data_IF_517181758208
#
_entry.id   IF_517181758208
#
_cell.length_a   1.000
_cell.length_b   1.000
_cell.length_c   1.000
_cell.angle_alpha   90.00
_cell.angle_beta   90.00
_cell.angle_gamma   90.00
#
_symmetry.space_group_name_H-M   'P 1'
#
loop_
_entity.id
_entity.type
_entity.pdbx_description
1 polymer ?
#
# COMPACT_ATOMS: atom_id res chain seq x y z
N UNK A 1 -11.07 -3.00 33.87
CA UNK A 1 -9.78 -3.31 32.77
C UNK A 1 -10.56 -3.21 31.61
N UNK A 2 -11.36 -3.27 31.22
CA UNK A 2 -11.58 -2.72 29.58
C UNK A 2 -11.22 -1.91 29.23
N UNK A 3 -11.19 -0.63 29.93
CA UNK A 3 -10.01 0.82 29.40
C UNK A 3 -8.77 0.83 29.16
N UNK A 4 -7.98 0.22 30.08
CA UNK A 4 -6.98 -0.61 30.07
C UNK A 4 -6.81 -1.25 28.50
N UNK A 5 -7.53 -2.09 28.04
CA UNK A 5 -7.12 -2.81 26.96
C UNK A 5 -7.44 -2.38 25.61
N UNK A 6 -8.44 -1.14 26.04
CA UNK A 6 -8.48 -0.36 24.69
C UNK A 6 -7.48 0.76 24.27
N UNK A 7 -6.90 1.44 25.39
CA UNK A 7 -6.00 2.21 25.69
C UNK A 7 -4.58 1.54 24.67
N UNK A 8 -4.56 -0.07 25.18
CA UNK A 8 -3.20 -0.75 24.82
C UNK A 8 -3.14 -0.77 22.95
N UNK A 9 -4.72 -0.84 22.60
CA UNK A 9 -5.15 -1.14 21.16
C UNK A 9 -4.71 0.20 20.09
N UNK A 10 -5.12 1.35 20.79
CA UNK A 10 -5.14 2.11 20.49
C UNK A 10 -3.74 2.73 20.29
N UNK A 11 -2.91 2.07 21.35
CA UNK A 11 -1.38 2.79 21.14
C UNK A 11 -0.66 1.73 20.05
N UNK A 12 -1.06 0.20 20.10
CA UNK A 12 -0.54 -0.41 18.80
C UNK A 12 -1.12 0.29 18.10
N UNK A 13 -2.23 0.53 17.54
CA UNK A 13 -2.40 1.42 16.26
C UNK A 13 -1.65 2.49 15.61
N UNK A 14 -1.27 3.29 16.78
CA UNK A 14 -0.41 4.16 16.28
C UNK A 14 0.60 3.75 15.64
N UNK A 15 1.62 2.30 16.21
CA UNK A 15 2.89 1.98 15.65
C UNK A 15 2.48 0.99 14.24
N UNK A 16 1.45 1.24 13.52
CA UNK A 16 1.46 0.97 12.23
C UNK A 16 2.16 2.11 10.91
N UNK A 17 2.81 1.91 10.64
CA UNK A 17 3.18 2.96 9.51
C UNK A 17 2.30 3.41 8.71
N UNK A 18 1.30 4.59 9.15
CA UNK A 18 0.25 4.55 7.86
C UNK A 18 0.99 5.19 6.69
N UNK A 19 1.22 4.66 5.59
CA UNK A 19 2.09 5.29 4.27
C UNK A 19 0.97 6.01 3.66
N UNK A 20 1.66 7.31 3.30
CA UNK A 20 0.47 8.40 3.53
C UNK A 20 -0.02 8.51 2.03
N UNK A 21 -1.15 8.33 1.36
CA UNK A 21 -1.55 7.96 0.02
C UNK A 21 -1.19 8.79 -0.92
N UNK A 22 -0.41 9.72 -0.95
CA UNK A 22 0.11 10.71 -1.78
C UNK A 22 1.20 9.78 -2.26
N UNK A 23 1.90 9.04 -1.16
CA UNK A 23 3.49 8.54 -1.83
C UNK A 23 3.02 7.32 -2.58
N UNK A 24 1.42 6.88 -2.32
CA UNK A 24 1.59 5.73 -2.92
C UNK A 24 0.35 6.28 -4.41
N UNK A 25 1.06 7.26 -5.38
CA UNK A 25 0.80 7.89 -6.21
C UNK A 25 1.21 6.77 -7.53
N UNK A 26 0.81 7.49 -9.01
CA UNK A 26 1.32 6.89 -10.27
C UNK A 26 2.62 6.08 -10.50
N UNK A 27 4.06 7.09 -9.62
CA UNK A 27 5.14 6.77 -9.31
C UNK A 27 5.58 5.65 -9.20
N UNK A 28 4.65 5.32 -7.63
CA UNK A 28 4.52 4.20 -7.13
C UNK A 28 3.88 2.69 -7.45
N UNK A 29 2.82 3.31 -8.40
CA UNK A 29 2.37 1.79 -9.23
C UNK A 29 3.22 1.60 -10.11
N UNK A 30 4.01 2.45 -10.72
CA UNK A 30 5.03 2.32 -11.92
C UNK A 30 6.10 0.98 -11.39
N UNK A 31 6.50 1.84 -10.10
CA UNK A 31 8.07 1.22 -9.51
C UNK A 31 7.51 -0.74 -9.22
N UNK A 32 6.30 -0.74 -8.46
CA UNK A 32 5.45 -1.92 -8.31
C UNK A 32 5.23 -3.10 -9.63
N UNK A 33 4.69 -1.98 -10.40
CA UNK A 33 4.76 -2.84 -11.83
C UNK A 33 6.34 -3.58 -12.48
N UNK A 34 6.99 -2.52 -12.18
CA UNK A 34 8.65 -2.86 -12.40
C UNK A 34 9.19 -4.30 -11.95
N UNK A 35 9.03 -4.14 -10.39
CA UNK A 35 9.26 -5.05 -9.54
C UNK A 35 8.25 -5.90 -9.55
N UNK A 36 7.08 -6.29 -9.90
CA UNK A 36 6.72 -7.89 -10.25
C UNK A 36 7.13 -8.06 -11.25
N UNK A 37 7.27 -7.44 -12.38
CA UNK A 37 7.87 -8.00 -13.80
C UNK A 37 9.15 -8.76 -13.43
N UNK A 38 9.80 -8.57 -12.48
CA UNK A 38 11.15 -9.16 -12.13
C UNK A 38 10.70 -10.45 -10.91
N UNK A 39 9.73 -10.35 -10.54
CA UNK A 39 9.43 -11.14 -8.87
C UNK A 39 8.85 -12.49 -9.57
N UNK A 40 8.72 -13.65 -9.06
CA UNK A 40 8.59 -14.89 -9.15
C UNK A 40 8.03 -15.34 -7.69
N UNK A 41 7.14 -16.13 -8.15
CA UNK A 41 6.55 -17.18 -7.14
C UNK A 41 5.51 -16.42 -5.96
N UNK A 42 5.63 -16.41 -4.32
CA UNK A 42 4.76 -15.34 -3.79
C UNK A 42 5.29 -14.16 -3.65
N UNK A 43 6.17 -13.61 -4.41
CA UNK A 43 6.28 -12.56 -4.68
C UNK A 43 5.72 -11.34 -5.23
N UNK A 44 5.88 -12.20 -6.71
CA UNK A 44 4.89 -11.57 -7.45
C UNK A 44 3.20 -11.16 -7.14
N UNK A 45 2.78 -12.48 -6.68
CA UNK A 45 1.16 -12.24 -6.17
C UNK A 45 1.19 -11.14 -4.77
N UNK A 46 1.93 -11.13 -4.11
CA UNK A 46 2.27 -10.13 -2.90
C UNK A 46 1.72 -8.92 -3.77
N UNK A 47 2.93 -8.55 -5.09
CA UNK A 47 3.16 -7.51 -5.28
C UNK A 47 1.82 -7.24 -6.02
N UNK A 48 1.10 -8.19 -6.69
CA UNK A 48 -0.45 -8.20 -7.10
C UNK A 48 -1.24 -7.59 -6.71
N UNK A 49 -1.32 -8.12 -5.17
CA UNK A 49 -2.10 -8.09 -3.95
C UNK A 49 -2.48 -6.55 -3.84
N UNK A 50 -1.04 -6.00 -3.61
CA UNK A 50 -0.39 -4.62 -3.01
C UNK A 50 -0.95 -3.56 -4.17
N UNK A 51 -0.45 -3.56 -5.01
CA UNK A 51 -1.34 -2.94 -6.39
C UNK A 51 -2.79 -2.57 -6.20
N UNK A 52 -3.40 -3.96 -6.42
CA UNK A 52 -4.79 -3.89 -5.94
C UNK A 52 -5.33 -3.03 -4.64
N UNK A 53 -5.15 -3.35 -3.69
CA UNK A 53 -5.05 -2.65 -2.61
C UNK A 53 -4.88 -1.03 -2.77
N UNK A 54 -4.27 -0.67 -3.15
CA UNK A 54 -4.00 0.73 -3.34
C UNK A 54 -4.43 1.10 -4.55
N UNK A 55 -5.33 0.82 -5.86
CA UNK A 55 -6.11 1.26 -6.74
C UNK A 55 -4.65 1.50 -7.97
N UNK A 56 -3.88 0.75 -8.30
CA UNK A 56 -2.97 0.97 -9.02
C UNK A 56 -3.63 1.14 -10.50
N UNK A 57 -4.78 0.48 -10.68
CA UNK A 57 -5.63 0.42 -12.28
C UNK A 57 -6.14 2.07 -12.81
N UNK A 58 -6.44 2.62 -11.58
CA UNK A 58 -7.02 3.86 -11.35
C UNK A 58 -6.09 4.82 -11.77
N UNK A 59 -4.48 4.79 -10.66
CA UNK A 59 -3.92 5.20 -10.81
C UNK A 59 -2.74 5.52 -12.25
N UNK A 60 -2.81 4.38 -12.97
CA UNK A 60 -1.45 4.34 -13.67
C UNK A 60 -3.04 5.04 -14.83
N UNK A 61 -4.08 4.78 -15.05
CA UNK A 61 -4.85 5.37 -15.83
C UNK A 61 -5.73 7.08 -15.89
N UNK A 62 -4.52 7.44 -14.68
CA UNK A 62 -5.52 8.65 -14.54
C UNK A 62 -4.31 9.74 -15.20
N UNK A 63 -4.54 11.01 -16.11
CA UNK A 63 -3.75 12.01 -16.61
C UNK A 63 -3.29 12.11 -15.93
N UNK A 64 -1.49 12.42 -16.07
CA UNK A 64 -0.42 12.82 -15.13
C UNK A 64 -0.87 14.51 -15.16
N UNK A 65 -0.99 14.62 -13.50
CA UNK A 65 -1.04 16.19 -13.57
C UNK A 65 -0.14 16.94 -13.67
N UNK A 66 -0.21 17.85 -14.54
CA UNK A 66 0.77 19.12 -15.09
C UNK A 66 1.52 19.76 -13.85
#
# INVERSE_FOLDING_TARGET
MRVVFLSSLLLLSSCIPHIPEDVLDAGWCREMAAARAKATGKGRENLAAAMIKHDCAAKLAAPVPQ
#
